data_IF_231411583772
#
_entry.id   IF_231411583772
#
_cell.length_a   1.000
_cell.length_b   1.000
_cell.length_c   1.000
_cell.angle_alpha   90.00
_cell.angle_beta   90.00
_cell.angle_gamma   90.00
#
_symmetry.space_group_name_H-M   'P 1'
#
loop_
_entity.id
_entity.type
_entity.pdbx_description
1 polymer ?
#
# COMPACT_ATOMS: atom_id res chain seq x y z
N UNK A 1 22.70 -80.01 43.02
CA UNK A 1 22.30 -79.96 41.94
C UNK A 1 21.94 -78.49 41.38
N UNK A 2 23.17 -78.02 40.40
CA UNK A 2 23.07 -76.58 39.57
C UNK A 2 22.16 -77.05 38.69
N UNK A 3 21.07 -75.95 37.98
CA UNK A 3 22.25 -75.61 36.64
C UNK A 3 22.02 -74.01 37.01
N UNK A 4 22.67 -73.48 35.88
CA UNK A 4 23.16 -72.25 35.43
C UNK A 4 21.94 -71.53 34.37
N UNK A 5 22.24 -69.96 34.80
CA UNK A 5 21.57 -69.38 33.96
C UNK A 5 22.17 -68.01 33.39
N UNK A 6 22.71 -68.53 32.41
CA UNK A 6 23.88 -67.44 30.90
C UNK A 6 23.36 -65.94 31.45
N UNK A 7 24.37 -64.93 31.59
CA UNK A 7 24.23 -63.90 31.24
C UNK A 7 24.00 -63.59 29.90
N UNK A 8 23.50 -63.23 29.32
CA UNK A 8 23.67 -62.71 27.52
C UNK A 8 23.68 -61.37 27.16
N UNK A 9 25.06 -61.30 26.99
CA UNK A 9 25.64 -59.68 27.26
C UNK A 9 24.96 -59.74 25.62
N UNK A 10 23.98 -58.51 25.28
CA UNK A 10 23.91 -57.75 24.29
C UNK A 10 25.09 -57.37 23.68
N UNK A 11 25.72 -57.67 23.06
CA UNK A 11 26.99 -56.80 21.96
C UNK A 11 26.25 -56.01 21.52
N UNK A 12 26.14 -54.54 21.94
CA UNK A 12 25.66 -53.51 21.35
C UNK A 12 26.39 -53.43 20.04
N UNK A 13 26.01 -53.52 18.63
CA UNK A 13 26.31 -53.50 17.22
C UNK A 13 26.49 -51.85 17.46
N UNK A 14 27.57 -51.24 18.05
CA UNK A 14 28.03 -49.89 17.58
C UNK A 14 28.31 -49.77 16.11
N UNK A 15 27.28 -49.52 15.39
CA UNK A 15 27.29 -49.06 13.72
C UNK A 15 28.59 -48.11 13.85
N UNK A 16 29.42 -48.34 13.25
CA UNK A 16 30.85 -47.67 12.74
C UNK A 16 30.06 -46.10 12.42
N UNK A 17 30.23 -45.26 13.74
CA UNK A 17 30.35 -43.77 13.32
C UNK A 17 31.40 -43.80 12.35
N UNK A 18 31.45 -44.09 11.10
CA UNK A 18 32.75 -43.17 10.08
C UNK A 18 32.83 -41.61 9.82
N UNK A 19 33.88 -41.18 10.62
CA UNK A 19 33.97 -39.78 11.04
C UNK A 19 34.25 -39.28 9.87
N UNK A 20 33.23 -37.87 9.22
CA UNK A 20 33.72 -37.47 8.34
C UNK A 20 34.87 -36.44 7.92
N UNK A 21 35.29 -37.07 6.43
CA UNK A 21 36.15 -36.29 6.01
C UNK A 21 36.50 -35.08 6.06
N UNK A 22 37.59 -33.89 6.31
CA UNK A 22 37.64 -32.89 6.08
C UNK A 22 37.25 -32.26 4.63
N UNK A 23 37.76 -33.45 3.65
CA UNK A 23 36.97 -32.97 2.17
C UNK A 23 35.31 -33.01 2.05
N UNK A 24 34.49 -33.87 2.90
CA UNK A 24 32.94 -34.32 2.79
C UNK A 24 32.37 -32.92 3.25
N UNK A 25 33.15 -32.55 4.38
CA UNK A 25 32.59 -31.20 5.18
C UNK A 25 33.06 -29.80 4.07
N UNK A 26 33.74 -30.24 3.79
CA UNK A 26 34.43 -28.96 2.80
C UNK A 26 33.44 -29.02 1.20
N UNK A 27 33.39 -29.71 0.40
CA UNK A 27 32.19 -29.81 -0.07
C UNK A 27 30.94 -29.50 -0.02
N UNK A 28 30.65 -30.32 1.34
CA UNK A 28 29.10 -29.79 1.86
C UNK A 28 28.79 -28.44 2.43
N UNK A 29 29.89 -28.00 2.43
CA UNK A 29 29.77 -26.06 3.13
C UNK A 29 29.72 -25.42 1.91
N UNK A 30 30.55 -26.03 0.58
CA UNK A 30 31.01 -25.14 -0.89
C UNK A 30 29.02 -25.33 -1.10
N UNK A 31 28.75 -26.65 -1.17
CA UNK A 31 27.38 -26.69 -1.61
C UNK A 31 26.34 -25.85 -1.12
N UNK A 32 26.00 -25.74 -0.24
CA UNK A 32 25.38 -25.60 0.95
C UNK A 32 25.62 -23.65 0.47
N UNK A 33 26.48 -23.33 0.22
CA UNK A 33 27.07 -21.97 0.16
C UNK A 33 26.22 -21.46 -1.23
N UNK A 34 26.83 -22.32 -2.02
CA UNK A 34 26.29 -22.32 -3.33
C UNK A 34 24.63 -22.08 -3.79
N UNK A 35 23.87 -23.07 -2.66
CA UNK A 35 22.68 -22.75 -3.12
C UNK A 35 21.78 -21.84 -2.53
N UNK A 36 22.29 -21.63 -0.86
CA UNK A 36 22.03 -19.75 -0.41
C UNK A 36 22.45 -19.09 -0.77
N UNK A 37 23.11 -19.02 -1.80
CA UNK A 37 23.63 -17.73 -2.78
C UNK A 37 22.74 -17.32 -3.58
N UNK A 38 22.14 -18.57 -4.69
CA UNK A 38 21.22 -18.70 -5.58
C UNK A 38 20.03 -18.04 -4.89
N UNK A 39 19.42 -18.94 -3.64
CA UNK A 39 18.30 -18.64 -3.39
C UNK A 39 18.00 -16.99 -3.18
N UNK A 40 18.97 -16.48 -2.59
CA UNK A 40 18.99 -15.44 -1.77
C UNK A 40 18.61 -14.29 -3.13
N UNK A 41 18.80 -14.21 -4.38
CA UNK A 41 18.62 -13.19 -5.70
C UNK A 41 17.30 -14.04 -5.84
N UNK A 42 16.67 -14.80 -5.90
CA UNK A 42 15.66 -15.63 -6.09
C UNK A 42 14.58 -14.88 -5.26
N UNK A 43 14.83 -14.53 -3.72
CA UNK A 43 13.80 -14.11 -3.04
C UNK A 43 13.19 -12.36 -3.20
N UNK A 44 14.54 -11.53 -3.80
CA UNK A 44 14.66 -9.98 -4.20
C UNK A 44 13.81 -9.78 -5.66
N UNK A 45 14.17 -11.15 -6.62
CA UNK A 45 13.55 -11.13 -7.90
C UNK A 45 11.89 -11.19 -7.73
N UNK A 46 11.50 -12.39 -6.68
CA UNK A 46 10.76 -12.59 -6.54
C UNK A 46 9.34 -11.22 -6.12
N UNK A 47 9.85 -10.76 -5.07
CA UNK A 47 9.33 -9.57 -4.43
C UNK A 47 9.27 -8.22 -5.10
N UNK A 48 10.36 -8.03 -6.11
CA UNK A 48 9.90 -6.97 -7.30
C UNK A 48 9.07 -7.11 -8.08
N UNK A 49 8.90 -8.63 -8.60
CA UNK A 49 8.15 -8.74 -9.58
C UNK A 49 6.85 -8.84 -8.88
N UNK A 50 6.38 -9.03 -7.54
CA UNK A 50 5.43 -9.18 -6.70
C UNK A 50 4.66 -7.66 -6.35
N UNK A 51 5.35 -6.33 -6.38
CA UNK A 51 5.76 -5.31 -6.49
C UNK A 51 4.61 -4.42 -7.70
N UNK A 52 5.66 -4.72 -8.79
CA UNK A 52 5.15 -4.21 -9.96
C UNK A 52 3.81 -4.88 -10.48
N UNK A 53 3.69 -6.33 -10.19
CA UNK A 53 2.06 -6.60 -10.10
C UNK A 53 0.81 -5.60 -9.64
N UNK A 54 1.48 -5.35 -8.64
CA UNK A 54 0.37 -4.71 -7.24
C UNK A 54 0.39 -3.12 -8.35
N UNK A 55 1.26 -3.19 -8.73
CA UNK A 55 1.10 -1.72 -9.60
C UNK A 55 0.42 -1.72 -10.80
N UNK A 56 0.70 -3.13 -11.63
CA UNK A 56 0.12 -2.73 -12.92
C UNK A 56 -1.41 -3.56 -12.55
N UNK A 57 -1.78 -4.58 -11.76
CA UNK A 57 -2.86 -5.05 -11.97
C UNK A 57 -3.72 -4.28 -10.98
N UNK A 58 -3.34 -3.62 -10.26
CA UNK A 58 -4.49 -3.10 -9.07
C UNK A 58 -4.31 -1.48 -9.47
N UNK A 59 -3.04 -1.23 -9.07
CA UNK A 59 -3.31 0.55 -8.93
C UNK A 59 -3.10 1.21 -10.08
N UNK A 60 -2.82 0.94 -11.71
CA UNK A 60 -3.02 1.31 -12.86
C UNK A 60 -4.16 0.69 -13.31
N UNK A 61 -5.30 -0.15 -12.28
CA UNK A 61 -6.54 -0.87 -13.17
C UNK A 61 -7.22 0.66 -12.40
N UNK A 62 -7.03 0.97 -11.59
CA UNK A 62 -8.01 1.91 -10.58
C UNK A 62 -7.76 3.15 -11.32
N UNK A 63 -6.72 3.79 -11.97
CA UNK A 63 -6.53 4.87 -12.30
C UNK A 63 -7.23 4.70 -13.97
N UNK A 64 -7.06 3.34 -14.37
CA UNK A 64 -7.94 3.76 -16.32
C UNK A 64 -9.59 3.50 -15.47
N UNK A 65 -9.56 2.97 -14.43
CA UNK A 65 -11.24 2.82 -14.11
C UNK A 65 -11.61 4.49 -13.83
N UNK A 66 -11.40 5.32 -12.58
CA UNK A 66 -11.59 6.63 -12.66
C UNK A 66 -11.08 7.41 -14.14
N UNK A 67 -10.21 7.31 -14.77
CA UNK A 67 -10.50 8.12 -16.17
C UNK A 67 -11.55 7.37 -17.35
N UNK A 68 -11.71 6.56 -17.15
CA UNK A 68 -12.94 5.83 -17.88
C UNK A 68 -14.40 6.40 -17.52
N UNK A 69 -14.14 6.65 -15.98
CA UNK A 69 -15.25 7.14 -15.68
C UNK A 69 -15.73 8.52 -15.94
N UNK A 70 -14.64 9.16 -15.73
CA UNK A 70 -14.93 10.36 -16.11
C UNK A 70 -15.09 10.76 -17.97
N UNK A 71 -14.36 9.76 -18.46
CA UNK A 71 -14.65 9.43 -20.45
C UNK A 71 -16.17 9.35 -20.11
N UNK A 72 -17.06 8.47 -19.79
CA UNK A 72 -18.50 8.14 -19.94
C UNK A 72 -19.21 9.06 -18.84
N UNK A 73 -19.27 9.62 -17.87
CA UNK A 73 -20.39 10.08 -17.28
C UNK A 73 -20.24 11.58 -17.85
N UNK A 74 -18.52 12.57 -18.00
CA UNK A 74 -18.72 14.04 -18.18
C UNK A 74 -18.64 14.62 -16.58
N UNK A 75 -17.90 13.86 -15.53
CA UNK A 75 -18.03 14.13 -14.39
C UNK A 75 -17.14 13.20 -13.07
N UNK A 76 -16.28 13.68 -12.27
CA UNK A 76 -15.47 12.74 -11.52
C UNK A 76 -16.38 12.05 -10.87
N UNK A 77 -15.89 11.02 -9.99
CA UNK A 77 -16.25 9.57 -9.23
C UNK A 77 -17.33 10.57 -7.97
N UNK A 78 -18.61 10.20 -8.09
CA UNK A 78 -19.05 10.56 -6.71
C UNK A 78 -20.05 12.43 -6.75
N UNK A 79 -19.22 12.94 -8.55
CA UNK A 79 -19.86 14.25 -8.48
C UNK A 79 -20.98 14.40 -9.56
N UNK A 80 -22.05 15.67 -9.18
CA UNK A 80 -23.50 15.53 -9.95
C UNK A 80 -23.36 16.02 -11.34
N UNK A 81 -24.21 15.26 -12.64
CA UNK A 81 -24.07 15.36 -13.57
C UNK A 81 -24.87 16.64 -13.85
N UNK A 82 -26.01 17.00 -13.26
CA UNK A 82 -26.57 18.33 -13.61
C UNK A 82 -26.19 19.47 -12.99
N UNK A 83 -25.35 19.60 -11.77
CA UNK A 83 -24.25 20.61 -11.08
C UNK A 83 -23.20 20.07 -10.35
N UNK A 84 -22.22 20.16 -11.60
CA UNK A 84 -20.65 19.42 -11.70
C UNK A 84 -19.93 20.42 -10.70
N UNK A 85 -19.39 20.13 -9.94
CA UNK A 85 -18.17 20.73 -8.74
C UNK A 85 -16.93 20.48 -9.23
N UNK A 86 -16.53 19.15 -10.45
CA UNK A 86 -15.16 19.07 -11.01
C UNK A 86 -14.68 18.47 -9.14
N UNK A 87 -14.92 18.14 -8.48
CA UNK A 87 -15.02 17.08 -7.38
C UNK A 87 -15.30 15.33 -7.25
N UNK A 88 -14.00 14.91 -6.78
CA UNK A 88 -14.28 13.57 -6.32
C UNK A 88 -15.80 13.99 -4.90
N UNK A 89 -16.76 13.13 -5.07
CA UNK A 89 -17.79 13.39 -4.02
C UNK A 89 -18.42 14.40 -3.96
N UNK A 90 -18.59 15.18 -5.38
CA UNK A 90 -18.69 16.37 -5.02
C UNK A 90 -20.44 16.83 -4.82
N UNK A 91 -20.97 15.82 -5.42
CA UNK A 91 -22.99 15.73 -5.00
C UNK A 91 -22.66 16.05 -3.64
N UNK A 92 -22.70 15.27 -2.51
CA UNK A 92 -22.24 15.74 -1.46
C UNK A 92 -21.80 17.21 -0.80
N UNK A 93 -21.13 18.21 -1.71
CA UNK A 93 -20.53 19.23 -0.86
C UNK A 93 -21.73 20.31 -1.29
N UNK A 94 -21.86 20.85 0.08
CA UNK A 94 -22.94 21.42 0.30
C UNK A 94 -22.08 23.26 0.38
N UNK A 95 -22.18 23.93 -0.36
CA UNK A 95 -21.83 25.61 -0.66
C UNK A 95 -22.60 26.38 0.74
N UNK A 96 -21.23 26.84 1.35
CA UNK A 96 -21.89 27.97 2.52
C UNK A 96 -22.30 28.98 1.38
N UNK A 97 -23.28 29.35 1.64
CA UNK A 97 -23.97 30.71 0.59
C UNK A 97 -24.44 30.61 -1.07
N UNK A 98 -24.57 31.78 -1.77
CA UNK A 98 -25.19 32.10 -2.85
C UNK A 98 -24.24 30.70 -3.98
N UNK A 99 -23.53 29.78 -3.66
CA UNK A 99 -22.37 29.87 -4.82
C UNK A 99 -22.37 28.33 -5.14
N UNK A 100 -23.23 28.33 -6.35
CA UNK A 100 -22.87 26.72 -7.16
C UNK A 100 -21.67 27.03 -8.19
N UNK A 101 -20.03 27.09 -7.77
CA UNK A 101 -19.25 28.06 -8.79
C UNK A 101 -18.95 26.47 -9.09
N UNK A 102 -19.06 25.59 -10.15
CA UNK A 102 -18.61 24.85 -11.14
C UNK A 102 -16.89 24.92 -11.66
N UNK A 103 -16.04 24.15 -10.93
CA UNK A 103 -14.74 25.04 -11.64
C UNK A 103 -13.73 25.82 -11.08
N UNK A 104 -14.19 26.37 -9.60
CA UNK A 104 -13.69 27.37 -8.96
C UNK A 104 -12.94 26.85 -7.97
N UNK A 105 -12.05 27.58 -7.00
CA UNK A 105 -11.41 27.43 -5.87
C UNK A 105 -12.43 26.80 -4.95
N UNK A 106 -12.89 25.68 -4.41
CA UNK A 106 -14.07 25.52 -3.54
C UNK A 106 -13.35 25.43 -2.27
N UNK A 107 -11.81 25.38 -2.01
CA UNK A 107 -11.28 25.68 -0.77
C UNK A 107 -12.08 26.90 0.16
N UNK A 108 -12.27 28.27 -0.85
CA UNK A 108 -13.04 29.36 0.12
C UNK A 108 -14.22 29.00 0.54
N UNK A 109 -15.00 28.38 0.16
CA UNK A 109 -16.12 28.07 0.19
C UNK A 109 -16.85 26.96 0.78
N UNK A 110 -15.81 26.15 2.08
CA UNK A 110 -16.14 25.57 2.85
C UNK A 110 -14.86 25.41 3.48
N UNK A 111 -15.29 25.40 5.27
CA UNK A 111 -13.90 25.16 6.38
C UNK A 111 -13.42 24.07 6.37
N UNK A 112 -12.06 24.40 6.84
CA UNK A 112 -10.95 23.25 6.63
C UNK A 112 -11.49 22.62 7.50
N UNK A 113 -10.95 21.12 6.85
CA UNK A 113 -11.59 20.01 7.95
C UNK A 113 -13.36 19.34 7.39
N UNK A 114 -14.11 20.44 6.40
CA UNK A 114 -15.20 19.83 5.87
C UNK A 114 -15.40 19.58 4.55
N UNK A 115 -14.04 18.91 4.25
CA UNK A 115 -13.71 18.28 3.07
C UNK A 115 -15.36 17.30 2.63
N UNK A 116 -15.56 16.90 1.38
CA UNK A 116 -16.45 15.51 1.24
C UNK A 116 -15.50 14.64 1.94
N UNK A 117 -16.42 13.63 2.05
CA UNK A 117 -15.77 12.20 2.36
C UNK A 117 -15.27 11.37 1.43
N UNK A 118 -14.39 10.90 1.47
CA UNK A 118 -13.82 10.06 0.43
C UNK A 118 -14.55 8.87 -0.21
N UNK A 119 -14.62 8.26 -1.52
CA UNK A 119 -15.43 7.88 -2.13
C UNK A 119 -14.29 5.94 -2.15
N UNK A 120 -14.86 5.23 -1.45
CA UNK A 120 -14.35 3.86 -0.95
C UNK A 120 -15.54 2.81 -0.50
N UNK A 121 -15.57 1.35 -0.67
CA UNK A 121 -16.24 0.26 -0.20
C UNK A 121 -16.01 0.43 1.15
N UNK A 122 -14.92 0.06 1.75
CA UNK A 122 -14.48 -0.27 2.88
C UNK A 122 -14.18 0.88 3.92
N UNK A 123 -14.19 0.74 5.41
CA UNK A 123 -13.34 1.33 6.26
C UNK A 123 -11.87 1.20 5.92
N UNK A 124 -11.28 2.31 5.88
CA UNK A 124 -9.84 2.03 6.05
C UNK A 124 -8.87 1.19 7.33
N UNK A 125 -8.78 0.55 7.65
CA UNK A 125 -7.65 -0.14 8.78
C UNK A 125 -7.46 1.06 9.24
N UNK A 126 -6.92 2.12 8.66
CA UNK A 126 -5.89 3.55 9.44
C UNK A 126 -7.03 4.03 8.85
N UNK A 127 -8.59 4.72 9.34
CA UNK A 127 -9.61 5.67 8.76
C UNK A 127 -8.83 7.33 8.83
N UNK A 128 -7.93 7.45 9.94
CA UNK A 128 -7.44 8.47 10.23
C UNK A 128 -6.21 8.82 9.24
N UNK A 129 -5.48 7.65 8.14
CA UNK A 129 -4.72 7.58 7.65
C UNK A 129 -5.16 8.13 6.26
N UNK A 130 -6.81 7.91 5.81
CA UNK A 130 -7.38 7.91 4.89
C UNK A 130 -7.82 9.70 4.80
N UNK A 131 -8.37 9.53 6.14
CA UNK A 131 -9.45 10.95 5.60
C UNK A 131 -8.42 12.41 6.53
N UNK A 132 -8.59 13.41 5.64
CA UNK A 132 -7.99 14.40 6.14
C UNK A 132 -9.51 15.06 6.67
N UNK A 133 -10.66 14.87 6.23
CA UNK A 133 -11.96 15.16 6.88
C UNK A 133 -12.45 14.64 8.19
N UNK A 134 -13.14 15.99 8.88
CA UNK A 134 -13.55 15.27 10.60
C UNK A 134 -15.06 14.69 10.26
N UNK A 135 -15.86 14.71 8.89
CA UNK A 135 -16.56 13.69 8.71
C UNK A 135 -16.25 12.48 8.68
N UNK A 136 -17.23 11.30 9.69
CA UNK A 136 -16.59 10.12 9.55
C UNK A 136 -17.13 9.57 8.30
N UNK A 137 -16.36 8.45 7.64
CA UNK A 137 -16.88 7.36 6.96
C UNK A 137 -18.43 6.52 7.11
N UNK A 138 -19.08 6.68 6.09
CA UNK A 138 -20.12 6.08 6.60
C UNK A 138 -19.95 5.06 5.27
N UNK A 139 -19.97 3.78 5.62
CA UNK A 139 -20.24 2.36 4.81
C UNK A 139 -21.00 2.57 3.95
N UNK A 140 -21.21 2.27 2.69
CA UNK A 140 -22.51 1.90 1.97
C UNK A 140 -22.92 3.83 1.24
N UNK A 141 -22.66 4.75 1.50
CA UNK A 141 -22.83 5.82 1.57
C UNK A 141 -22.08 6.19 0.35
N UNK A 142 -20.69 6.14 -0.10
CA UNK A 142 -19.89 6.76 -1.02
C UNK A 142 -19.46 5.45 -1.68
N UNK A 143 -20.15 4.75 -1.65
CA UNK A 143 -19.43 3.21 -2.32
C UNK A 143 -18.94 3.59 -3.70
N UNK A 144 -17.83 3.28 -3.95
CA UNK A 144 -16.90 3.08 -5.33
C UNK A 144 -17.35 1.97 -6.14
N UNK A 145 -17.79 0.85 -5.36
CA UNK A 145 -18.36 0.00 -6.59
C UNK A 145 -19.80 0.40 -7.03
N UNK A 146 -20.51 1.00 -5.70
CA UNK A 146 -21.81 1.60 -6.96
C UNK A 146 -21.95 2.86 -7.78
N UNK A 147 -20.86 4.04 -7.65
CA UNK A 147 -20.79 4.81 -8.32
C UNK A 147 -19.88 3.74 -9.82
N UNK A 148 -18.85 2.94 -9.73
CA UNK A 148 -18.29 2.46 -11.20
C UNK A 148 -19.61 1.50 -12.01
N UNK A 149 -20.34 0.87 -11.40
CA UNK A 149 -21.50 0.03 -11.72
C UNK A 149 -22.27 0.58 -12.02
N UNK A 150 -22.64 1.66 -11.77
CA UNK A 150 -24.02 2.19 -12.50
C UNK A 150 -23.34 2.98 -13.08
N UNK A 151 -22.30 3.32 -13.60
CA UNK A 151 -21.80 3.85 -14.46
C UNK A 151 -21.46 3.26 -15.65
N UNK A 152 -21.56 1.69 -15.37
CA UNK A 152 -20.78 0.75 -17.01
C UNK A 152 -19.93 0.18 -16.48
N UNK A 153 -19.01 0.71 -15.49
CA UNK A 153 -17.56 0.75 -15.94
C UNK A 153 -16.96 -0.94 -15.35
N UNK A 154 -16.60 -1.73 -15.77
CA UNK A 154 -16.14 -3.32 -15.52
C UNK A 154 -15.05 -2.76 -13.88
N UNK A 155 -15.70 -3.16 -12.86
CA UNK A 155 -14.56 -3.37 -11.73
C UNK A 155 -13.19 -4.04 -12.16
N UNK A 156 -12.09 -3.15 -11.58
CA UNK A 156 -10.74 -3.61 -11.50
C UNK A 156 -10.74 -4.96 -10.67
N UNK A 157 -9.62 -6.04 -11.19
CA UNK A 157 -9.44 -7.11 -10.24
C UNK A 157 -8.88 -6.12 -8.38
N UNK A 158 -9.44 -6.98 -7.82
CA UNK A 158 -9.24 -7.17 -6.28
C UNK A 158 -9.07 -8.06 -5.45
N UNK A 159 -8.82 -7.76 -3.55
CA UNK A 159 -9.44 -8.57 -3.49
C UNK A 159 -10.29 -10.18 -3.27
N UNK A 160 -11.39 -9.79 -3.56
CA UNK A 160 -12.90 -10.58 -3.81
C UNK A 160 -14.20 -9.87 -4.45
N UNK A 161 -15.03 -10.26 -4.93
CA UNK A 161 -16.24 -9.54 -5.36
C UNK A 161 -16.78 -9.19 -4.03
N UNK A 162 -16.85 -7.71 -4.57
CA UNK A 162 -17.22 -6.37 -3.75
C UNK A 162 -16.07 -5.73 -2.59
N UNK A 163 -15.05 -6.41 -2.51
CA UNK A 163 -13.87 -5.98 -1.93
C UNK A 163 -12.72 -5.87 -3.23
N UNK A 164 -13.52 -5.14 -4.62
CA UNK A 164 -12.06 -4.70 -5.56
C UNK A 164 -11.34 -3.15 -5.10
N UNK A 165 -11.92 -3.02 -4.27
CA UNK A 165 -10.99 -1.67 -3.67
C UNK A 165 -9.46 -2.08 -2.72
N UNK A 166 -9.76 -3.25 -2.14
CA UNK A 166 -8.74 -4.12 -1.59
C UNK A 166 -7.62 -5.02 -1.92
N UNK A 167 -6.19 -5.02 -1.67
CA UNK A 167 -5.44 -5.70 -2.45
C UNK A 167 -4.84 -6.79 -1.47
N UNK A 168 -4.44 -7.84 -1.29
CA UNK A 168 -3.33 -8.54 -0.44
C UNK A 168 -2.04 -8.82 -0.62
N UNK A 169 -1.28 -8.50 0.10
CA UNK A 169 0.14 -8.84 -0.44
C UNK A 169 0.82 -9.01 1.18
N UNK A 170 1.83 -9.87 1.12
CA UNK A 170 2.70 -9.79 1.83
C UNK A 170 4.07 -8.87 2.31
N UNK A 171 4.35 -8.95 3.52
CA UNK A 171 5.42 -7.59 3.43
C UNK A 171 6.61 -8.90 3.85
N UNK A 172 7.73 -7.79 4.17
CA UNK A 172 8.76 -8.77 4.11
C UNK A 172 9.42 -9.51 5.26
N UNK A 173 8.27 -9.52 6.07
CA UNK A 173 8.33 -10.48 7.61
C UNK A 173 7.29 -12.08 7.35
N UNK A 174 7.07 -11.68 6.13
CA UNK A 174 6.10 -12.86 5.41
C UNK A 174 4.34 -12.83 5.80
N UNK A 175 3.95 -11.32 6.74
CA UNK A 175 2.83 -11.35 7.45
C UNK A 175 1.93 -10.32 6.19
N UNK A 176 0.74 -11.05 5.87
CA UNK A 176 -0.60 -10.52 5.46
C UNK A 176 -0.42 -9.06 5.57
N UNK A 177 -0.54 -7.94 4.17
CA UNK A 177 -0.80 -6.83 4.23
C UNK A 177 -1.88 -6.21 3.50
N UNK A 178 -3.12 -5.42 3.91
CA UNK A 178 -3.90 -4.99 3.05
C UNK A 178 -3.69 -3.60 2.20
N UNK A 179 -4.13 -3.40 0.65
CA UNK A 179 -4.10 -2.05 0.36
C UNK A 179 -5.44 -1.63 -0.16
N UNK A 180 -5.20 -0.58 0.21
CA UNK A 180 -6.80 0.25 -0.15
C UNK A 180 -6.77 1.30 -0.99
N UNK A 181 -7.63 1.82 -1.99
CA UNK A 181 -7.77 2.65 -2.92
C UNK A 181 -8.71 3.24 -2.34
N UNK A 182 -8.99 4.80 -2.13
CA UNK A 182 -9.91 5.94 -2.03
C UNK A 182 -9.90 7.12 -2.96
N UNK A 183 -10.52 7.23 -3.42
CA UNK A 183 -10.86 8.49 -4.51
C UNK A 183 -11.34 9.98 -3.30
N UNK A 184 -10.52 10.86 -3.50
CA UNK A 184 -10.94 12.13 -2.60
C UNK A 184 -10.30 13.11 -2.96
N UNK A 185 -11.10 14.56 -2.95
CA UNK A 185 -10.66 15.60 -3.19
C UNK A 185 -9.75 16.20 -2.00
N UNK A 186 -8.64 16.78 -2.76
CA UNK A 186 -7.42 17.70 -1.82
C UNK A 186 -7.79 19.20 -2.06
N UNK A 187 -8.02 19.99 -0.78
CA UNK A 187 -7.93 21.28 -0.97
C UNK A 187 -7.03 21.80 -2.24
N UNK A 188 -6.86 23.12 -2.84
CA UNK A 188 -6.22 23.92 -3.51
C UNK A 188 -4.64 24.23 -2.55
N UNK A 189 -3.38 24.11 -2.76
CA UNK A 189 -2.62 24.31 -1.62
C UNK A 189 -2.22 22.95 -0.87
N UNK A 190 -2.99 22.27 -0.64
CA UNK A 190 -2.56 20.91 -0.20
C UNK A 190 -0.89 20.67 -0.42
N UNK A 191 -0.04 20.25 0.44
CA UNK A 191 1.60 19.80 -0.02
C UNK A 191 1.19 18.30 -0.48
N UNK A 192 0.43 17.48 0.32
CA UNK A 192 0.92 15.78 -0.36
C UNK A 192 0.25 15.96 -1.99
N UNK A 193 -0.71 16.89 -2.57
CA UNK A 193 -1.54 16.84 -3.53
C UNK A 193 -2.92 17.47 -3.88
N UNK A 194 -2.86 18.81 -4.57
CA UNK A 194 -4.54 19.18 -4.38
C UNK A 194 -5.14 18.95 -5.75
N UNK A 195 -5.83 18.98 -5.53
CA UNK A 195 -7.43 18.36 -6.69
C UNK A 195 -7.68 17.49 -6.50
N UNK A 196 -8.32 16.18 -7.40
CA UNK A 196 -9.03 14.67 -7.39
C UNK A 196 -7.20 14.07 -7.15
N UNK A 197 -7.83 13.31 -6.10
CA UNK A 197 -6.53 12.28 -5.54
C UNK A 197 -7.23 10.95 -5.16
N UNK A 198 -6.01 9.56 -5.53
CA UNK A 198 -6.27 8.40 -5.35
C UNK A 198 -5.55 8.14 -4.08
N UNK A 199 -6.05 7.99 -3.07
CA UNK A 199 -5.29 7.39 -1.86
C UNK A 199 -5.10 6.25 -1.69
N UNK A 200 -3.81 5.49 -1.96
CA UNK A 200 -3.65 4.65 -1.56
C UNK A 200 -2.55 4.18 -0.09
N UNK A 201 -3.81 3.67 0.39
CA UNK A 201 -3.22 3.33 2.45
C UNK A 201 -2.65 1.57 2.39
N UNK A 202 -2.05 1.42 3.13
CA UNK A 202 -1.26 0.11 3.70
C UNK A 202 -0.29 -0.26 3.06
N UNK A 203 0.65 0.81 2.43
CA UNK A 203 1.64 0.33 1.63
C UNK A 203 3.14 0.43 2.84
N UNK A 204 4.18 -0.67 2.75
CA UNK A 204 5.02 -0.66 3.29
C UNK A 204 6.09 0.13 2.84
N UNK A 205 6.81 0.62 3.46
CA UNK A 205 8.01 1.53 3.14
C UNK A 205 8.79 1.26 1.73
N UNK A 206 8.64 0.14 1.66
CA UNK A 206 10.13 -0.90 0.19
C UNK A 206 9.05 -0.53 -1.19
N UNK A 207 7.48 -1.50 -0.54
CA UNK A 207 6.64 -1.42 -1.73
C UNK A 207 6.02 0.60 -2.11
N UNK A 208 6.28 1.71 -1.26
CA UNK A 208 5.98 2.92 -1.44
C UNK A 208 7.13 3.24 -2.48
N UNK A 209 8.30 3.26 -2.22
CA UNK A 209 9.62 3.64 -2.55
C UNK A 209 9.74 3.38 -4.28
N UNK A 210 9.20 1.64 -4.00
CA UNK A 210 9.25 1.15 -5.52
C UNK A 210 7.92 1.56 -6.33
N UNK A 211 6.85 1.68 -5.85
CA UNK A 211 5.99 2.35 -6.74
C UNK A 211 6.02 3.88 -7.14
N UNK A 212 6.48 4.65 -6.60
CA UNK A 212 7.18 5.54 -6.90
C UNK A 212 8.13 5.74 -8.11
N UNK A 213 9.03 5.28 -7.55
CA UNK A 213 9.92 4.99 -8.88
C UNK A 213 9.28 4.02 -9.97
N UNK A 214 8.31 3.47 -9.92
CA UNK A 214 7.70 3.18 -11.01
C UNK A 214 6.47 4.01 -11.88
N UNK A 215 6.52 4.94 -11.36
CA UNK A 215 5.47 5.94 -11.62
C UNK A 215 6.15 7.09 -12.59
N UNK A 216 7.39 7.73 -11.23
CA UNK A 216 7.92 8.90 -12.35
C UNK A 216 9.35 8.68 -12.48
N UNK A 217 9.77 7.93 -11.50
CA UNK A 217 11.36 7.49 -12.04
C UNK A 217 12.01 8.00 -11.08
N UNK A 218 11.70 8.21 -9.67
CA UNK A 218 12.46 8.49 -8.92
C UNK A 218 11.75 8.24 -7.39
N UNK A 219 12.39 8.07 -6.17
CA UNK A 219 11.39 7.37 -4.89
C UNK A 219 12.00 8.33 -4.24
N UNK A 220 11.17 9.53 -4.57
CA UNK A 220 10.64 10.94 -3.69
C UNK A 220 9.55 11.16 -2.98
N UNK A 221 9.49 11.40 -2.01
CA UNK A 221 8.13 10.95 -1.28
C UNK A 221 7.02 12.89 -1.25
N UNK A 222 7.65 13.50 -1.81
CA UNK A 222 7.35 15.16 -1.78
C UNK A 222 6.97 15.71 -3.18
N UNK A 223 8.03 15.10 -4.15
CA UNK A 223 8.10 15.82 -5.40
C UNK A 223 6.63 14.71 -6.65
N UNK A 224 6.96 14.93 -7.85
CA UNK A 224 5.92 13.91 -8.95
C UNK A 224 4.78 13.92 -8.49
N UNK A 225 3.60 13.01 -9.06
CA UNK A 225 2.65 12.21 -9.20
C UNK A 225 2.13 11.72 -7.32
N UNK A 226 3.34 10.93 -7.19
CA UNK A 226 3.07 9.63 -5.95
C UNK A 226 3.40 10.18 -4.81
N UNK A 227 2.79 11.05 -3.64
CA UNK A 227 3.20 11.52 -2.46
C UNK A 227 2.83 11.19 -1.05
N UNK A 228 3.59 11.10 -0.07
CA UNK A 228 3.79 10.83 0.71
C UNK A 228 2.77 11.69 1.71
N UNK A 229 1.89 10.95 2.33
CA UNK A 229 0.54 11.52 2.96
C UNK A 229 1.17 12.77 4.19
N UNK A 230 0.67 14.06 4.34
CA UNK A 230 1.29 14.61 5.13
C UNK A 230 2.73 15.44 5.57
N UNK A 231 2.68 14.99 3.94
CA UNK A 231 4.36 15.63 3.58
C UNK A 231 3.72 17.23 3.42
N UNK A 232 5.12 18.02 3.83
CA UNK A 232 5.19 19.52 3.19
C UNK A 232 5.56 19.40 1.86
N UNK A 233 5.46 21.08 1.01
CA UNK A 233 5.86 21.11 0.02
C UNK A 233 7.67 20.91 0.09
N UNK A 234 8.13 20.87 -1.12
CA UNK A 234 9.50 20.80 -1.25
C UNK A 234 10.39 22.35 -1.28
N UNK A 235 10.93 22.75 -1.06
CA UNK A 235 11.86 23.98 -1.51
C UNK A 235 12.31 24.06 -2.80
N UNK A 236 11.84 25.12 -3.60
CA UNK A 236 12.37 25.38 -5.11
C UNK A 236 13.94 25.05 -5.24
N UNK A 237 14.11 23.92 -5.90
CA UNK A 237 15.61 23.19 -6.30
C UNK A 237 16.07 22.46 -5.19
N UNK A 238 15.15 22.24 -4.44
CA UNK A 238 15.76 21.70 -3.23
C UNK A 238 16.06 20.22 -3.34
N UNK A 239 17.04 19.58 -2.10
CA UNK A 239 16.91 18.05 -2.34
C UNK A 239 15.49 17.67 -2.40
N UNK A 240 15.36 16.12 -2.99
CA UNK A 240 14.19 15.39 -1.99
C UNK A 240 14.23 15.10 -1.24
N UNK A 241 13.01 14.51 -0.89
CA UNK A 241 12.64 13.90 0.27
C UNK A 241 12.25 12.61 0.50
N UNK A 242 13.03 11.61 1.09
CA UNK A 242 12.82 9.97 1.31
C UNK A 242 11.60 9.74 2.36
N UNK A 243 10.80 8.36 0.95
CA UNK A 243 9.84 8.22 2.22
C UNK A 243 10.32 8.03 3.42
N UNK A 244 9.15 7.76 4.51
CA UNK A 244 9.74 8.19 5.56
C UNK A 244 9.74 6.37 5.88
N UNK A 245 9.80 6.03 7.09
CA UNK A 245 10.10 4.87 7.86
C UNK A 245 11.07 3.95 6.66
N UNK A 246 11.41 2.72 7.43
CA UNK A 246 11.52 1.14 6.79
C UNK A 246 10.97 0.18 6.86
N UNK A 247 11.37 -1.26 6.64
CA UNK A 247 10.70 -2.31 6.69
C UNK A 247 10.99 -3.28 8.18
N UNK A 248 12.50 -2.80 8.87
CA UNK A 248 12.90 -2.62 10.96
C UNK A 248 11.67 -2.07 11.37
N UNK A 249 10.93 -1.10 11.35
CA UNK A 249 9.82 -0.48 11.76
C UNK A 249 8.24 -1.12 11.98
N UNK A 250 7.89 -1.59 12.97
CA UNK A 250 6.32 -2.25 13.15
C UNK A 250 5.34 -1.51 13.32
N UNK A 251 4.03 -1.99 13.07
CA UNK A 251 2.95 -1.43 12.99
C UNK A 251 2.80 -0.56 14.63
N UNK A 252 2.92 0.54 14.30
CA UNK A 252 2.31 1.19 15.98
C UNK A 252 3.85 2.00 16.42
N UNK A 253 4.91 1.51 15.34
CA UNK A 253 6.13 2.66 16.36
C UNK A 253 6.34 4.09 15.84
N UNK A 254 6.00 4.66 16.99
CA UNK A 254 6.21 6.22 17.26
C UNK A 254 7.28 6.64 16.83
N UNK A 255 7.01 7.83 15.84
CA UNK A 255 8.47 8.51 14.96
C UNK A 255 9.40 8.16 14.18
N UNK A 256 8.89 7.11 13.16
CA UNK A 256 9.47 6.28 12.29
C UNK A 256 10.52 6.79 11.18
N UNK A 257 11.54 6.81 11.58
CA UNK A 257 12.54 7.74 10.30
C UNK A 257 13.30 6.85 8.77
N UNK A 258 13.29 6.98 7.72
CA UNK A 258 13.92 6.35 6.75
C UNK A 258 15.01 6.04 6.90
N UNK A 259 16.41 6.22 7.70
CA UNK A 259 17.65 5.56 8.42
C UNK A 259 17.41 5.55 9.89
N UNK A 260 16.63 5.22 10.22
CA UNK A 260 16.78 4.68 11.77
C UNK A 260 16.57 3.14 12.17
N UNK A 261 16.52 2.43 13.08
CA UNK A 261 16.48 0.86 13.60
C UNK A 261 15.28 0.87 13.99
N UNK A 262 14.32 0.40 13.42
CA UNK A 262 12.73 -0.27 14.57
C UNK A 262 13.12 -1.74 15.31
N UNK A 263 12.22 -1.56 15.96
CA UNK A 263 12.77 -3.03 17.15
C UNK A 263 11.53 -4.15 16.50
N UNK A 264 11.31 -4.23 14.90
CA UNK A 264 10.11 -5.10 14.53
C UNK A 264 10.99 -6.63 14.63
N UNK A 265 9.87 -7.39 15.24
CA UNK A 265 10.09 -8.93 15.30
C UNK A 265 9.60 -9.69 14.30
N UNK A 266 10.09 -10.64 13.95
CA UNK A 266 9.71 -11.41 12.69
C UNK A 266 8.51 -11.51 12.35
N UNK A 267 7.71 -11.85 13.62
CA UNK A 267 6.17 -12.25 13.66
C UNK A 267 5.35 -10.53 14.04
N UNK A 268 6.06 -9.56 13.54
CA UNK A 268 5.18 -8.58 13.72
C UNK A 268 5.13 -8.14 12.33
N UNK A 269 3.68 -7.13 12.16
CA UNK A 269 3.59 -6.67 10.61
C UNK A 269 4.66 -5.17 10.23
N UNK A 270 5.12 -5.12 9.60
CA UNK A 270 5.36 -3.93 8.65
C UNK A 270 4.69 -2.73 9.24
N UNK A 271 5.12 -1.73 9.26
CA UNK A 271 4.45 -0.16 9.34
C UNK A 271 4.34 0.06 7.63
N UNK A 272 2.96 0.87 8.12
CA UNK A 272 2.24 0.95 6.61
C UNK A 272 1.91 2.26 6.59
N UNK A 273 2.41 3.11 5.20
CA UNK A 273 2.10 4.24 4.96
C UNK A 273 0.36 4.78 3.82
N UNK A 274 0.64 6.06 4.23
CA UNK A 274 -0.24 6.41 3.16
C UNK A 274 0.21 7.02 1.63
N UNK A 275 0.05 6.53 0.51
CA UNK A 275 0.25 7.69 -0.20
C UNK A 275 -0.95 8.39 -1.17
N UNK A 276 -0.76 9.27 -1.29
CA UNK A 276 -1.32 10.25 -2.11
C UNK A 276 -1.03 10.51 -4.01
N UNK A 277 -2.04 9.94 -4.59
CA UNK A 277 -1.68 9.58 -6.39
C UNK A 277 -2.64 11.03 -7.06
N UNK A 278 -2.03 11.54 -7.49
CA UNK A 278 -2.86 13.05 -8.19
C UNK A 278 -3.18 12.55 -9.67
N UNK A 279 -4.82 12.24 -9.64
CA UNK A 279 -5.36 12.08 -11.29
C UNK A 279 -5.43 13.02 -11.83
N UNK A 280 -4.67 12.39 -13.67
CA UNK A 280 -5.05 13.42 -14.18
C UNK A 280 -6.66 13.57 -14.49
N UNK A 281 -6.86 15.07 -15.18
CA UNK A 281 -8.36 15.14 -15.55
C UNK A 281 -8.11 16.22 -16.91
#
# INVERSE_FOLDING_TARGET
MQPTRRERSCAGCRGAQGGFTLVELAVVLAVIGLIIGAVAIGKDVQRNAEYAKIKNKFIDQWEQAYNQYYQRTGVVVGDSQIAPRIMVNGAAYVATGTNPVSGGDMGATIAAGNEPTPVCAHAPENDAAVRSSATAFVANTNDLRLYMTRAGIRMPPGRAEGQEDLYVYTDTNGSPQEIQVCFQWNRPGTPEGAGNVMVIAGLTPDLARMLDQMIDGKPDAQEGRLRLRNIVNGTPNGPGVEWSANNSFGRGAAAPTATGAGQTRDEEQVITLTAIYKMNQ
#
